data_IF_761605853015
#
_entry.id   IF_761605853015
#
_cell.length_a   1.000
_cell.length_b   1.000
_cell.length_c   1.000
_cell.angle_alpha   90.00
_cell.angle_beta   90.00
_cell.angle_gamma   90.00
#
_symmetry.space_group_name_H-M   'P 1'
#
loop_
_entity.id
_entity.type
_entity.pdbx_description
1 polymer ?
#
# COMPACT_ATOMS: atom_id res chain seq x y z
N UNK A 1 -34.95 15.95 -10.25
CA UNK A 1 -34.29 15.20 -9.62
C UNK A 1 -34.27 15.25 -7.90
N UNK A 2 -34.72 14.75 -6.80
CA UNK A 2 -34.87 14.53 -5.88
C UNK A 2 -33.90 15.16 -5.11
N UNK A 3 -34.39 15.85 -4.14
CA UNK A 3 -33.20 16.39 -3.10
C UNK A 3 -32.46 15.25 -2.46
N UNK A 4 -33.12 14.67 -1.89
CA UNK A 4 -33.07 13.02 -1.12
C UNK A 4 -31.90 11.92 -1.89
N UNK A 5 -32.30 12.18 -3.30
CA UNK A 5 -31.50 11.34 -4.09
C UNK A 5 -30.24 11.74 -4.22
N UNK A 6 -29.59 13.06 -4.37
CA UNK A 6 -28.39 13.66 -4.51
C UNK A 6 -28.13 13.59 -3.02
N UNK A 7 -28.27 13.30 -1.53
CA UNK A 7 -28.16 13.60 -0.86
C UNK A 7 -27.56 11.89 -0.22
N UNK A 8 -28.52 11.05 -0.69
CA UNK A 8 -28.12 10.08 -0.78
C UNK A 8 -26.58 9.62 -1.09
N UNK A 9 -26.40 9.81 -2.39
CA UNK A 9 -25.09 9.89 -3.53
C UNK A 9 -23.96 10.49 -2.73
N UNK A 10 -23.91 11.78 -2.20
CA UNK A 10 -23.12 12.51 -1.64
C UNK A 10 -22.64 11.50 -0.22
N UNK A 11 -23.45 11.06 0.51
CA UNK A 11 -23.52 10.18 1.99
C UNK A 11 -22.54 9.29 1.34
N UNK A 12 -22.44 8.51 0.61
CA UNK A 12 -21.68 7.43 -0.60
C UNK A 12 -20.45 7.95 -0.77
N UNK A 13 -20.26 9.01 -1.08
CA UNK A 13 -18.81 9.37 -1.41
C UNK A 13 -18.15 10.03 0.03
N UNK A 14 -18.67 10.32 0.60
CA UNK A 14 -17.64 10.82 1.92
C UNK A 14 -17.74 9.96 3.37
N UNK A 15 -18.04 8.60 3.36
CA UNK A 15 -17.86 8.07 4.52
C UNK A 15 -16.50 7.27 4.30
N UNK A 16 -15.34 7.56 5.10
CA UNK A 16 -13.85 6.89 5.72
C UNK A 16 -14.76 5.71 6.08
N UNK A 17 -14.39 4.64 5.43
CA UNK A 17 -14.40 3.34 6.25
C UNK A 17 -13.87 3.03 7.68
N UNK A 18 -14.44 3.07 8.46
CA UNK A 18 -14.15 2.79 9.79
C UNK A 18 -14.40 1.29 10.00
N UNK A 19 -13.18 0.96 11.28
CA UNK A 19 -12.99 -0.87 10.95
C UNK A 19 -12.80 -0.45 13.17
N UNK A 20 -13.66 -1.43 13.37
CA UNK A 20 -13.79 -1.76 14.99
C UNK A 20 -12.68 -2.61 15.27
N UNK A 21 -12.01 -2.27 16.24
CA UNK A 21 -10.45 -3.46 16.58
C UNK A 21 -10.74 -2.80 18.41
N UNK A 22 -10.56 -4.17 18.82
CA UNK A 22 -10.28 -4.42 20.22
C UNK A 22 -8.99 -4.50 20.50
N UNK A 23 -8.15 -3.63 21.49
CA UNK A 23 -6.83 -3.81 21.91
C UNK A 23 -7.01 -3.57 23.52
N UNK A 24 -5.53 -4.58 23.53
CA UNK A 24 -5.67 -5.15 25.32
C UNK A 24 -4.31 -4.30 25.58
N UNK A 25 -4.08 -3.61 26.38
CA UNK A 25 -3.36 -3.03 26.98
C UNK A 25 -2.63 -2.92 28.69
N UNK A 26 -1.95 -2.64 28.72
CA UNK A 26 -1.23 -2.20 30.15
C UNK A 26 -2.17 -1.47 31.10
N UNK A 27 -2.27 -2.06 32.50
CA UNK A 27 -3.33 -1.20 33.06
C UNK A 27 -2.64 -0.09 33.52
N UNK A 28 -1.54 0.39 33.24
CA UNK A 28 -0.85 2.26 33.30
C UNK A 28 -1.00 2.72 32.08
N UNK A 29 -1.19 2.17 31.20
CA UNK A 29 -1.49 2.82 29.90
C UNK A 29 -2.85 2.96 29.97
N UNK A 30 -3.66 2.11 30.21
CA UNK A 30 -5.17 2.25 30.37
C UNK A 30 -5.72 3.53 31.30
N UNK A 31 -4.87 3.15 32.47
CA UNK A 31 -5.28 4.46 33.57
C UNK A 31 -4.78 5.65 32.80
N UNK A 32 -3.57 6.45 32.54
CA UNK A 32 -2.87 7.51 31.71
C UNK A 32 -3.93 7.61 30.44
N UNK A 33 -4.29 6.67 29.94
CA UNK A 33 -5.31 7.52 28.77
C UNK A 33 -7.00 8.20 29.36
N UNK A 34 -7.19 7.46 30.27
CA UNK A 34 -8.79 7.44 31.06
C UNK A 34 -8.46 9.05 32.07
N UNK A 35 -7.16 9.28 32.43
CA UNK A 35 -6.77 11.36 32.97
C UNK A 35 -6.42 12.10 31.40
N UNK A 36 -6.04 11.67 30.88
CA UNK A 36 -5.65 12.23 29.65
C UNK A 36 -7.00 12.75 29.03
N UNK A 37 -8.15 12.11 29.00
CA UNK A 37 -9.22 12.16 28.20
C UNK A 37 -10.15 13.24 29.09
N UNK A 38 -10.00 12.82 29.91
CA UNK A 38 -10.86 13.25 30.92
C UNK A 38 -9.83 15.17 31.14
N UNK A 39 -8.78 14.93 31.08
CA UNK A 39 -8.04 15.98 30.86
C UNK A 39 -8.74 17.34 30.07
N UNK A 40 -8.18 16.57 28.58
CA UNK A 40 -9.28 17.17 27.15
C UNK A 40 -10.36 17.24 27.03
N UNK A 41 -11.23 16.89 28.00
CA UNK A 41 -12.63 16.73 27.71
C UNK A 41 -13.22 15.84 26.25
N UNK A 42 -12.42 14.77 26.32
CA UNK A 42 -13.00 13.86 25.13
C UNK A 42 -13.04 12.47 25.93
N UNK A 43 -13.97 11.70 24.56
CA UNK A 43 -14.05 10.52 25.07
C UNK A 43 -12.61 9.76 24.97
N UNK A 44 -12.81 8.39 25.88
CA UNK A 44 -11.16 7.62 26.11
C UNK A 44 -10.56 7.34 24.47
N UNK A 45 -11.93 6.38 23.40
CA UNK A 45 -11.97 6.40 22.33
C UNK A 45 -11.30 7.34 21.25
N UNK A 46 -12.02 8.72 21.21
CA UNK A 46 -11.68 9.99 20.31
C UNK A 46 -10.06 10.11 20.92
N UNK A 47 -9.87 10.13 22.39
CA UNK A 47 -8.37 10.32 22.34
C UNK A 47 -7.07 9.22 22.45
N UNK A 48 -7.82 8.32 22.51
CA UNK A 48 -6.96 6.62 21.23
C UNK A 48 -6.76 7.05 20.28
N UNK A 49 -7.78 7.46 19.53
CA UNK A 49 -7.47 7.84 17.86
C UNK A 49 -6.49 8.90 17.97
N UNK A 50 -6.79 10.00 18.42
CA UNK A 50 -5.99 10.97 18.20
C UNK A 50 -4.20 10.57 18.45
N UNK A 51 -3.74 10.11 20.03
CA UNK A 51 -2.83 9.59 20.09
C UNK A 51 -2.08 8.42 18.57
N UNK A 52 -2.94 7.63 18.36
CA UNK A 52 -2.61 6.70 17.15
C UNK A 52 -2.45 7.78 16.07
N UNK A 53 -2.92 8.64 15.28
CA UNK A 53 -2.80 9.44 14.35
C UNK A 53 -1.20 10.17 14.54
N UNK A 54 -1.41 10.37 15.83
CA UNK A 54 0.11 11.18 16.05
C UNK A 54 1.18 10.02 16.10
N UNK A 55 0.88 8.94 16.54
CA UNK A 55 1.97 7.54 16.32
C UNK A 55 2.15 6.77 14.96
N UNK A 56 1.43 7.35 14.10
CA UNK A 56 1.50 7.04 12.78
C UNK A 56 1.84 8.00 11.94
N UNK A 57 1.73 9.26 12.56
CA UNK A 57 2.97 10.26 11.87
C UNK A 57 4.24 10.33 11.86
N UNK A 58 4.33 9.83 13.16
CA UNK A 58 5.91 9.78 13.88
C UNK A 58 6.72 8.54 12.85
N UNK A 59 5.59 7.64 13.14
CA UNK A 59 5.93 6.03 12.29
C UNK A 59 6.38 6.51 10.66
N UNK A 60 5.70 7.35 10.18
CA UNK A 60 5.69 7.91 8.63
C UNK A 60 7.18 8.49 8.34
N UNK A 61 7.28 9.59 8.96
CA UNK A 61 8.49 10.57 9.09
C UNK A 61 9.43 9.63 9.65
N UNK A 62 9.33 8.59 10.09
CA UNK A 62 11.17 7.46 10.37
C UNK A 62 10.85 6.77 9.40
N UNK A 63 9.91 6.15 8.51
CA UNK A 63 10.18 5.49 7.49
C UNK A 63 10.16 6.05 5.97
N UNK A 64 10.26 7.68 5.76
CA UNK A 64 9.85 8.39 5.32
C UNK A 64 9.40 8.09 3.89
N UNK A 65 7.77 7.70 4.73
CA UNK A 65 6.45 7.17 3.75
C UNK A 65 5.56 8.39 3.17
N UNK A 66 6.37 9.70 3.17
CA UNK A 66 5.16 10.94 3.22
C UNK A 66 5.10 11.64 1.51
N UNK A 67 4.53 12.42 1.55
CA UNK A 67 4.57 13.30 0.06
C UNK A 67 6.13 13.19 -0.50
N UNK A 68 7.08 13.47 1.01
CA UNK A 68 8.69 13.85 0.31
C UNK A 68 9.30 12.40 0.67
N UNK A 69 8.31 11.30 0.45
CA UNK A 69 8.97 10.16 -0.04
C UNK A 69 10.51 10.22 -0.86
N UNK A 70 11.72 9.72 0.13
CA UNK A 70 12.80 9.48 -1.43
C UNK A 70 12.32 8.38 -2.49
N UNK A 71 12.41 8.77 -3.81
CA UNK A 71 12.81 8.09 -4.65
C UNK A 71 13.81 7.04 -4.15
N UNK A 72 13.18 5.23 -4.29
CA UNK A 72 14.28 4.89 -3.88
C UNK A 72 14.86 4.39 -5.21
N UNK A 73 16.91 4.72 -4.70
CA UNK A 73 17.21 4.54 -5.39
C UNK A 73 17.56 3.33 -6.33
N UNK A 74 17.48 2.20 -5.18
CA UNK A 74 17.58 0.56 -5.48
C UNK A 74 16.65 -0.15 -6.46
N UNK A 75 15.76 0.66 -7.01
CA UNK A 75 14.53 0.56 -7.90
C UNK A 75 15.16 0.30 -9.40
N UNK A 76 15.94 1.65 -9.74
CA UNK A 76 16.51 1.65 -11.19
C UNK A 76 17.81 0.83 -11.43
N UNK A 77 18.51 0.30 -10.52
CA UNK A 77 19.31 -0.93 -10.02
C UNK A 77 18.82 -2.10 -9.77
N UNK A 78 17.68 -2.37 -9.52
CA UNK A 78 16.60 -3.60 -9.67
C UNK A 78 15.95 -4.13 -10.51
N UNK A 79 16.24 -5.52 -10.83
CA UNK A 79 15.18 -5.85 -11.92
C UNK A 79 14.45 -6.95 -10.95
N UNK A 80 13.65 -6.57 -9.97
CA UNK A 80 12.80 -6.83 -8.95
C UNK A 80 11.90 -5.78 -8.20
N UNK A 81 11.32 -5.49 -8.52
CA UNK A 81 10.23 -4.33 -7.89
C UNK A 81 8.77 -4.74 -6.61
N UNK A 82 8.83 -4.66 -5.71
CA UNK A 82 7.65 -4.36 -4.91
C UNK A 82 6.93 -3.51 -4.94
N UNK A 83 5.69 -3.70 -5.17
CA UNK A 83 4.91 -2.67 -5.41
C UNK A 83 3.48 -2.48 -4.58
N UNK A 84 3.59 -1.92 -3.75
CA UNK A 84 2.12 -2.02 -3.07
C UNK A 84 1.06 -1.81 -4.43
N UNK A 85 -0.04 -2.19 -4.10
CA UNK A 85 -1.16 -2.08 -4.62
C UNK A 85 -2.02 -1.40 -3.95
N UNK A 86 -2.03 -0.59 -3.26
CA UNK A 86 -2.94 0.71 -2.93
C UNK A 86 -3.74 0.69 -2.01
N UNK A 87 -4.02 -0.81 -1.86
CA UNK A 87 -5.60 -1.20 -1.33
C UNK A 87 -5.88 -0.50 0.04
N UNK A 88 -4.99 -0.01 0.91
CA UNK A 88 -4.96 1.68 1.90
C UNK A 88 -5.55 2.50 1.47
N UNK A 89 -5.46 2.79 0.37
CA UNK A 89 -6.50 4.34 -0.37
C UNK A 89 -7.21 3.76 -0.87
N UNK A 90 -7.17 2.61 -1.82
CA UNK A 90 -8.62 2.43 -3.00
C UNK A 90 -8.73 1.17 -2.57
N UNK A 91 -9.90 0.31 -2.44
CA UNK A 91 -10.06 -1.28 -3.06
C UNK A 91 -10.01 -1.54 -4.23
N UNK A 92 -10.76 -0.28 -4.81
CA UNK A 92 -11.19 -0.04 -6.41
C UNK A 92 -9.64 -0.21 -7.24
N UNK A 93 -9.03 0.51 -7.00
CA UNK A 93 -7.53 0.38 -7.68
C UNK A 93 -6.86 -1.14 -7.35
N UNK A 94 -6.61 -1.47 -6.11
CA UNK A 94 -6.02 -2.68 -5.56
C UNK A 94 -6.74 -4.05 -6.82
N UNK A 95 -8.48 -3.93 -6.72
CA UNK A 95 -8.93 -5.05 -7.54
C UNK A 95 -8.23 -4.88 -9.39
N UNK A 96 -8.33 -3.53 -9.53
CA UNK A 96 -8.10 -3.07 -10.80
C UNK A 96 -6.79 -3.95 -11.50
N UNK A 97 -5.61 -3.20 -10.78
CA UNK A 97 -4.41 -4.09 -10.56
C UNK A 97 -3.99 -5.65 -10.50
N UNK A 98 -5.15 -6.07 -9.90
CA UNK A 98 -4.80 -7.32 -10.06
C UNK A 98 -6.22 -8.13 -10.89
N UNK A 99 -7.46 -7.51 -11.92
CA UNK A 99 -7.99 -7.75 -12.38
C UNK A 99 -7.06 -7.71 -13.90
N UNK A 100 -6.48 -6.48 -14.04
CA UNK A 100 -6.49 -6.19 -15.35
C UNK A 100 -4.73 -6.68 -15.16
N UNK A 101 -4.33 -7.21 -14.84
CA UNK A 101 -2.31 -7.56 -14.37
C UNK A 101 -1.68 -6.53 -14.59
N UNK A 102 -1.51 -5.39 -14.25
CA UNK A 102 -0.86 -4.30 -14.10
C UNK A 102 -0.08 -3.84 -12.76
N UNK A 103 0.98 -3.10 -13.20
CA UNK A 103 2.02 -2.52 -12.19
C UNK A 103 1.43 -0.91 -12.10
N UNK A 104 1.02 -0.55 -11.65
CA UNK A 104 -0.07 0.69 -11.38
C UNK A 104 0.28 1.83 -9.83
N UNK A 105 0.80 2.96 -10.18
CA UNK A 105 0.55 4.00 -8.80
C UNK A 105 -0.45 5.17 -9.70
N UNK A 106 -0.78 6.06 -8.35
CA UNK A 106 -1.93 7.33 -8.64
C UNK A 106 -1.20 8.82 -8.06
N UNK A 107 -1.43 9.36 -8.02
CA UNK A 107 -1.18 10.81 -7.89
C UNK A 107 0.61 11.29 -7.97
N UNK A 108 0.85 12.32 -8.09
CA UNK A 108 2.21 13.05 -7.53
C UNK A 108 2.41 12.39 -5.86
N UNK A 109 3.91 12.31 -5.56
CA UNK A 109 4.49 11.83 -6.53
C UNK A 109 4.95 10.23 -7.32
N UNK A 110 4.12 9.41 -6.38
CA UNK A 110 4.11 8.63 -6.05
C UNK A 110 4.06 7.21 -7.53
N UNK A 111 2.84 7.98 -8.65
CA UNK A 111 2.49 7.53 -9.99
C UNK A 111 4.23 7.59 -11.09
N UNK A 112 4.74 8.47 -10.80
CA UNK A 112 6.67 8.15 -11.27
C UNK A 112 7.93 7.21 -10.62
N UNK A 113 6.69 6.23 -10.02
CA UNK A 113 7.75 4.97 -9.64
C UNK A 113 7.31 3.87 -10.85
N UNK A 114 6.56 4.08 -11.69
CA UNK A 114 5.85 3.08 -12.53
C UNK A 114 7.35 3.41 -13.90
N UNK A 115 7.14 4.55 -13.89
CA UNK A 115 8.13 4.98 -14.96
C UNK A 115 9.57 4.15 -14.99
N UNK A 116 9.55 4.11 -14.06
CA UNK A 116 11.30 3.41 -13.51
C UNK A 116 11.49 2.17 -14.10
N UNK A 117 10.34 1.31 -14.18
CA UNK A 117 10.19 -0.06 -13.84
C UNK A 117 10.60 -0.20 -15.70
N UNK A 118 11.42 -1.67 -16.00
CA UNK A 118 12.07 -1.61 -16.95
C UNK A 118 11.82 -2.71 -17.70
N UNK A 119 11.77 -2.74 -19.31
CA UNK A 119 11.21 -3.81 -19.83
C UNK A 119 11.97 -5.67 -19.30
N UNK A 120 11.51 -6.47 -18.77
CA UNK A 120 11.89 -7.42 -18.47
C UNK A 120 11.74 -7.50 -17.19
N UNK A 121 11.85 -6.50 -16.28
CA UNK A 121 11.58 -6.59 -14.55
C UNK A 121 10.49 -7.22 -14.13
N UNK A 122 10.89 -7.81 -12.96
CA UNK A 122 9.82 -8.52 -12.27
C UNK A 122 8.83 -7.73 -11.61
N UNK A 123 7.66 -7.53 -11.27
CA UNK A 123 7.18 -6.74 -10.71
C UNK A 123 5.99 -7.40 -9.60
N UNK A 124 6.65 -7.60 -8.41
CA UNK A 124 5.60 -8.47 -7.04
C UNK A 124 4.56 -7.67 -6.78
N UNK A 125 3.34 -7.62 -6.96
CA UNK A 125 1.95 -6.90 -5.81
C UNK A 125 1.70 -7.28 -4.65
N UNK A 126 2.15 -6.40 -4.01
CA UNK A 126 1.93 -6.22 -2.39
C UNK A 126 0.61 -5.63 -1.71
N UNK A 127 0.05 -6.64 -1.36
CA UNK A 127 -1.27 -6.36 -0.13
C UNK A 127 -0.84 -5.99 1.45
N UNK A 128 -0.83 -4.79 1.83
CA UNK A 128 -0.75 -4.45 2.91
C UNK A 128 -1.34 -5.33 3.93
N UNK A 129 -0.31 -5.78 5.08
CA UNK A 129 -1.26 -6.74 6.32
C UNK A 129 -1.26 -8.33 5.12
N UNK A 130 -1.00 -8.66 4.21
CA UNK A 130 -1.17 -9.75 3.63
C UNK A 130 -0.04 -10.77 2.99
N UNK A 131 0.96 -9.60 2.21
CA UNK A 131 1.80 -10.04 1.62
C UNK A 131 1.63 -9.74 -0.24
N UNK A 132 2.86 -10.58 -0.83
CA UNK A 132 3.07 -10.53 -2.04
C UNK A 132 1.77 -11.51 -2.85
N UNK A 133 0.89 -10.84 -3.38
CA UNK A 133 -0.28 -11.63 -3.82
C UNK A 133 -0.57 -11.89 -5.29
N UNK A 134 0.39 -11.19 -6.31
CA UNK A 134 0.45 -11.39 -7.41
C UNK A 134 1.78 -11.09 -8.00
N UNK A 135 2.17 -11.85 -9.19
CA UNK A 135 3.73 -10.87 -9.54
C UNK A 135 3.53 -11.22 -11.41
N UNK A 136 4.16 -10.75 -12.00
CA UNK A 136 4.52 -10.74 -13.58
C UNK A 136 5.93 -9.63 -13.92
N UNK A 137 5.98 -9.92 -15.42
CA UNK A 137 7.25 -9.60 -16.06
C UNK A 137 6.47 -8.23 -17.01
N UNK A 138 7.21 -6.81 -16.36
CA UNK A 138 6.86 -5.76 -16.54
C UNK A 138 7.26 -5.51 -18.62
N UNK A 139 6.26 -4.90 -19.13
CA UNK A 139 6.43 -4.23 -20.64
C UNK A 139 7.72 -3.76 -20.95
N UNK A 140 7.91 -2.26 -19.66
CA UNK A 140 8.84 -1.47 -19.77
C UNK A 140 8.12 -0.24 -20.46
N UNK A 141 6.80 -0.05 -20.75
CA UNK A 141 6.18 0.83 -21.56
C UNK A 141 4.73 1.60 -20.64
N UNK A 142 5.39 2.47 -20.22
CA UNK A 142 4.63 3.57 -18.90
C UNK A 142 3.56 3.84 -20.26
N UNK A 143 2.08 3.57 -19.52
CA UNK A 143 0.84 3.86 -20.20
C UNK A 143 0.16 4.82 -19.05
N UNK A 144 -0.82 5.62 -19.21
CA UNK A 144 -1.32 6.66 -18.53
C UNK A 144 -2.65 6.89 -18.56
N UNK A 145 -3.64 6.84 -17.52
CA UNK A 145 -5.27 6.77 -17.78
C UNK A 145 -5.35 8.01 -16.28
N UNK A 146 -6.32 8.56 -16.68
CA UNK A 146 -7.19 9.82 -15.37
C UNK A 146 -7.23 8.87 -13.93
N UNK A 147 -7.09 8.96 -13.00
CA UNK A 147 -7.87 8.72 -11.72
C UNK A 147 -9.06 9.37 -11.42
N UNK A 148 -9.75 8.68 -11.26
CA UNK A 148 -11.26 9.31 -11.05
C UNK A 148 -11.62 10.40 -12.10
N UNK A 149 -11.82 11.47 -11.41
CA UNK A 149 -12.11 12.80 -12.62
C UNK A 149 -10.49 13.25 -12.94
N UNK A 150 -9.24 13.10 -11.95
CA UNK A 150 -7.76 14.06 -12.32
C UNK A 150 -6.88 12.96 -13.31
N UNK A 151 -6.97 13.75 -14.30
CA UNK A 151 -6.26 13.78 -15.56
C UNK A 151 -4.75 13.46 -15.56
N UNK A 152 -4.43 11.46 -16.36
CA UNK A 152 -3.43 11.47 -16.05
C UNK A 152 -2.73 10.95 -15.00
N UNK A 153 -3.34 10.72 -13.50
CA UNK A 153 -3.07 10.72 -12.36
C UNK A 153 -2.48 8.73 -12.27
N UNK A 154 -2.84 8.48 -13.08
CA UNK A 154 -2.36 7.04 -12.70
C UNK A 154 -1.49 6.57 -14.18
N UNK A 155 -0.13 6.34 -13.37
CA UNK A 155 0.71 5.50 -14.56
C UNK A 155 0.52 4.55 -14.51
N UNK A 156 0.49 3.30 -15.18
CA UNK A 156 0.66 1.92 -15.40
C UNK A 156 1.11 1.04 -16.38
N UNK A 157 2.24 0.14 -16.09
CA UNK A 157 2.29 -0.97 -17.12
C UNK A 157 1.60 -2.39 -16.99
N UNK A 158 1.62 -2.83 -18.41
CA UNK A 158 1.02 -4.09 -18.36
C UNK A 158 2.01 -5.20 -17.61
N UNK A 159 1.70 -6.21 -16.99
CA UNK A 159 3.10 -7.51 -16.80
C UNK A 159 2.40 -8.30 -17.54
N UNK A 160 3.38 -8.96 -18.15
CA UNK A 160 3.42 -10.13 -19.21
C UNK A 160 3.43 -11.27 -18.27
N UNK A 161 2.74 -12.85 -18.28
CA UNK A 161 3.13 -14.09 -17.64
C UNK A 161 2.49 -13.93 -16.17
N UNK A 162 1.71 -12.65 -16.06
CA UNK A 162 0.49 -12.63 -15.04
C UNK A 162 -0.06 -13.55 -14.12
N UNK A 163 0.71 -13.65 -12.54
CA UNK A 163 0.36 -15.23 -11.96
C UNK A 163 -0.58 -14.06 -10.19
N UNK A 164 -1.73 -14.48 -10.43
CA UNK A 164 -2.44 -14.34 -8.99
C UNK A 164 -1.62 -15.69 -7.75
N UNK A 165 -1.30 -15.09 -6.95
CA UNK A 165 -0.83 -16.32 -6.33
C UNK A 165 -2.21 -17.02 -5.64
N UNK A 166 -2.71 -18.82 -5.29
CA UNK A 166 -3.52 -19.36 -4.54
C UNK A 166 -3.44 -18.55 -2.88
N UNK A 167 -2.02 -18.36 -2.56
CA UNK A 167 -1.57 -17.86 -1.15
C UNK A 167 -1.05 -17.41 -1.56
N UNK A 168 -0.76 -16.07 -0.48
CA UNK A 168 0.14 -14.94 -0.64
C UNK A 168 1.33 -15.37 0.13
N UNK A 169 2.46 -14.62 -0.52
CA UNK A 169 3.84 -14.75 0.16
C UNK A 169 3.80 -13.57 1.78
N UNK A 170 3.53 -14.21 2.38
CA UNK A 170 3.87 -12.66 4.07
C UNK A 170 4.68 -12.08 4.05
N UNK A 171 4.98 -11.05 4.40
CA UNK A 171 5.91 -9.88 4.66
C UNK A 171 7.06 -10.60 5.45
N UNK A 172 6.89 -11.34 6.51
CA UNK A 172 7.13 -12.27 7.46
C UNK A 172 8.56 -13.35 6.45
N UNK A 173 8.04 -13.99 5.96
CA UNK A 173 8.41 -14.93 4.96
C UNK A 173 9.78 -13.83 3.68
N UNK A 174 9.10 -13.15 3.37
CA UNK A 174 9.43 -12.40 2.62
C UNK A 174 11.13 -11.91 2.94
N UNK A 175 10.86 -11.43 4.38
CA UNK A 175 12.03 -10.80 5.01
C UNK A 175 13.15 -12.27 5.79
N UNK A 176 12.53 -12.78 5.86
CA UNK A 176 13.18 -14.34 6.28
C UNK A 176 14.17 -14.84 4.88
N UNK A 177 13.57 -14.92 3.70
CA UNK A 177 14.08 -15.17 2.51
C UNK A 177 15.09 -14.37 1.83
N UNK A 178 14.74 -12.90 2.02
CA UNK A 178 16.05 -11.91 1.89
C UNK A 178 17.24 -12.45 3.00
N UNK A 179 16.94 -12.40 4.07
CA UNK A 179 17.77 -12.09 5.34
C UNK A 179 17.63 -10.42 5.20
N UNK A 180 16.95 -9.61 5.42
CA UNK A 180 17.28 -8.37 5.37
C UNK A 180 15.76 -7.86 5.72
N UNK A 181 15.72 -6.61 6.23
CA UNK A 181 14.89 -5.59 6.43
C UNK A 181 14.26 -4.95 4.74
N UNK A 182 12.90 -5.27 4.68
CA UNK A 182 12.26 -4.52 3.25
C UNK A 182 11.07 -3.21 3.91
N UNK A 183 10.91 -2.14 3.37
CA UNK A 183 10.09 -1.05 3.84
C UNK A 183 8.67 -1.44 3.17
N UNK A 184 7.64 -2.19 3.79
CA UNK A 184 6.93 -2.62 3.25
C UNK A 184 5.40 -1.42 2.91
N UNK A 185 5.80 -0.59 3.11
CA UNK A 185 4.73 0.57 3.51
C UNK A 185 5.11 1.75 2.26
N UNK A 186 5.90 1.62 1.51
CA UNK A 186 6.53 2.07 0.43
C UNK A 186 5.47 1.83 -1.19
N UNK A 187 5.29 3.21 -1.40
CA UNK A 187 4.46 2.52 -2.49
C UNK A 187 5.57 1.67 -3.91
N UNK A 188 6.91 1.88 -3.87
CA UNK A 188 7.87 0.64 -4.52
C UNK A 188 8.95 0.89 -4.01
N UNK A 189 9.61 -0.65 -3.95
CA UNK A 189 10.69 -0.79 -3.08
C UNK A 189 11.60 -1.63 -4.33
N UNK A 190 12.85 -1.46 -4.52
CA UNK A 190 13.51 -2.06 -5.28
C UNK A 190 14.14 -3.72 -4.75
N UNK A 191 13.97 -4.28 -5.05
CA UNK A 191 14.43 -6.02 -4.87
C UNK A 191 15.79 -6.30 -5.73
N UNK A 192 17.02 -5.68 -4.90
CA UNK A 192 18.08 -6.77 -6.03
C UNK A 192 18.47 -8.05 -6.03
N UNK A 193 17.62 -8.53 -5.17
CA UNK A 193 17.92 -10.04 -4.33
C UNK A 193 16.50 -10.63 -4.49
N UNK A 194 15.52 -10.19 -5.20
CA UNK A 194 14.07 -10.76 -5.64
C UNK A 194 14.15 -11.94 -6.38
N UNK A 195 15.25 -12.57 -6.84
CA UNK A 195 14.79 -13.98 -7.84
C UNK A 195 14.68 -14.82 -6.64
N UNK A 196 15.09 -14.50 -5.56
CA UNK A 196 14.98 -15.56 -3.69
C UNK A 196 13.73 -15.96 -3.72
N UNK A 197 12.93 -14.51 -4.14
CA UNK A 197 11.97 -14.59 -4.09
C UNK A 197 10.64 -15.43 -4.90
N UNK A 198 11.15 -15.11 -6.12
CA UNK A 198 10.68 -15.60 -7.19
C UNK A 198 10.63 -17.13 -6.91
N UNK A 199 12.13 -17.94 -6.88
CA UNK A 199 12.14 -19.06 -6.70
C UNK A 199 11.18 -19.69 -5.84
N UNK A 200 11.03 -18.90 -4.69
CA UNK A 200 10.34 -19.10 -3.69
C UNK A 200 8.78 -19.35 -3.66
N UNK A 201 8.34 -18.21 -4.60
CA UNK A 201 6.85 -18.73 -4.63
C UNK A 201 6.67 -19.85 -5.93
N UNK A 202 7.64 -19.77 -7.04
CA UNK A 202 7.51 -21.00 -7.61
C UNK A 202 7.87 -21.93 -7.63
N UNK A 203 8.35 -22.46 -6.27
CA UNK A 203 8.51 -23.96 -5.54
C UNK A 203 7.23 -24.11 -4.99
N UNK A 204 6.17 -23.27 -4.55
CA UNK A 204 5.08 -23.28 -3.53
C UNK A 204 3.92 -23.56 -4.25
N UNK A 205 3.81 -22.86 -5.66
CA UNK A 205 3.04 -23.27 -6.48
C UNK A 205 2.23 -24.11 -7.21
#
# INVERSE_FOLDING_TARGET
MSKLKALIDQKNMAQKELVASTVRMPKEMYSFIEAFAEHLSMSKQETMVALMEEGIAVAEKALKIDRNEPMDDSVEQSRFHLLNTNKRHSIENHIAMLEEGIAAAFYDPWKFNIDRIKKDDIVFLYENGKGIVAYGKATGETLKRNCYDDVDECHYQKLNDFKVLEKSLPAGEIKKTLNRNVVFLRTMTGMPDGQKVLDKIEATA
#
